data_IF_755562108960
#
_entry.id   IF_755562108960
#
_cell.length_a   1.000
_cell.length_b   1.000
_cell.length_c   1.000
_cell.angle_alpha   90.00
_cell.angle_beta   90.00
_cell.angle_gamma   90.00
#
_symmetry.space_group_name_H-M   'P 1'
#
loop_
_entity.id
_entity.type
_entity.pdbx_description
1 polymer ?
#
# COMPACT_ATOMS: atom_id res chain seq x y z
N UNK A 1 27.70 -9.70 -2.40
CA UNK A 1 27.09 -9.32 -0.73
C UNK A 1 26.14 -8.07 -0.83
N UNK A 2 24.76 -8.78 -0.55
CA UNK A 2 23.96 -7.24 -0.22
C UNK A 2 24.33 -7.15 1.07
N UNK A 3 24.29 -5.63 1.35
CA UNK A 3 24.50 -4.98 2.41
C UNK A 3 23.39 -5.48 3.74
N UNK A 4 23.91 -5.92 4.30
CA UNK A 4 23.02 -6.48 5.77
C UNK A 4 22.01 -5.69 6.06
N UNK A 5 22.46 -4.47 5.68
CA UNK A 5 21.05 -3.18 6.27
C UNK A 5 20.00 -3.27 5.02
N UNK A 6 19.44 -3.90 3.64
CA UNK A 6 18.71 -4.16 3.15
C UNK A 6 17.76 -5.49 3.67
N UNK A 7 18.54 -6.39 4.58
CA UNK A 7 17.58 -6.88 5.13
C UNK A 7 17.14 -6.80 6.67
N UNK A 8 17.22 -5.90 6.86
CA UNK A 8 16.73 -4.84 8.26
C UNK A 8 15.70 -4.01 7.61
N UNK A 9 15.63 -3.20 6.25
CA UNK A 9 14.08 -2.61 5.72
C UNK A 9 13.21 -3.75 5.24
N UNK A 10 13.06 -5.11 5.63
CA UNK A 10 11.85 -5.64 5.39
C UNK A 10 11.30 -6.11 7.10
N UNK A 11 12.24 -5.81 7.98
CA UNK A 11 12.05 -6.32 9.20
C UNK A 11 11.47 -4.53 9.81
N UNK A 12 11.40 -3.62 8.77
CA UNK A 12 11.13 -2.33 9.25
C UNK A 12 9.52 -1.80 8.25
N UNK A 13 9.73 -2.68 6.94
CA UNK A 13 8.60 -2.54 6.36
C UNK A 13 7.47 -2.81 6.51
N UNK A 14 7.22 -4.22 7.40
CA UNK A 14 6.11 -4.59 8.22
C UNK A 14 6.05 -4.66 9.40
N UNK A 15 6.01 -3.38 10.17
CA UNK A 15 5.30 -3.37 11.29
C UNK A 15 3.84 -3.75 11.49
N UNK A 16 3.66 -5.26 11.15
CA UNK A 16 2.26 -5.96 11.75
C UNK A 16 2.10 -5.89 12.87
N UNK A 17 2.65 -5.33 14.03
CA UNK A 17 2.26 -4.92 15.41
C UNK A 17 0.48 -4.48 15.29
N UNK A 18 0.30 -3.50 14.14
CA UNK A 18 -0.46 -3.05 14.15
C UNK A 18 -1.88 -3.20 13.00
N UNK A 19 -1.96 -4.19 13.12
CA UNK A 19 -3.35 -5.17 12.98
C UNK A 19 -3.62 -5.28 14.45
N UNK A 20 -4.20 -4.25 14.89
CA UNK A 20 -4.76 -4.00 16.00
C UNK A 20 -5.70 -5.34 16.55
N UNK A 21 -5.69 -5.91 17.42
CA UNK A 21 -6.73 -6.97 18.19
C UNK A 21 -7.62 -5.79 18.37
N UNK A 22 -8.46 -5.88 16.94
CA UNK A 22 -9.81 -5.15 17.12
C UNK A 22 -10.55 -5.97 17.93
N UNK A 23 -11.02 -5.34 19.05
CA UNK A 23 -11.38 -5.83 20.53
C UNK A 23 -12.95 -6.21 20.23
N UNK A 24 -13.34 -6.40 18.91
CA UNK A 24 -14.35 -7.50 18.17
C UNK A 24 -14.53 -8.79 17.76
N UNK A 25 -13.05 -9.12 17.54
CA UNK A 25 -12.75 -10.27 17.34
C UNK A 25 -12.49 -11.58 18.84
N UNK A 26 -12.64 -11.09 19.82
CA UNK A 26 -13.27 -12.11 20.90
C UNK A 26 -14.60 -12.92 20.79
N UNK A 27 -14.36 -13.21 19.41
CA UNK A 27 -15.41 -14.65 19.31
C UNK A 27 -14.31 -15.20 19.31
N UNK A 28 -14.22 -16.16 20.76
CA UNK A 28 -13.11 -17.18 20.55
C UNK A 28 -13.30 -17.97 20.64
N UNK A 29 -12.35 -18.70 19.30
CA UNK A 29 -12.26 -20.18 19.01
C UNK A 29 -12.91 -20.89 19.73
N UNK A 30 -13.91 -21.05 20.20
CA UNK A 30 -15.24 -21.72 20.71
C UNK A 30 -15.03 -22.47 19.42
N UNK A 31 -14.52 -23.70 18.94
CA UNK A 31 -14.69 -24.78 17.75
C UNK A 31 -15.82 -24.95 18.53
N UNK A 32 -17.42 -24.76 17.88
CA UNK A 32 -18.64 -25.02 18.42
C UNK A 32 -18.59 -26.64 18.32
N UNK A 33 -19.25 -27.02 19.44
CA UNK A 33 -19.12 -28.48 19.84
C UNK A 33 -20.16 -29.32 18.77
N UNK A 34 -21.34 -28.00 18.15
CA UNK A 34 -22.04 -28.18 17.07
C UNK A 34 -21.11 -28.47 15.06
N UNK A 35 -19.95 -27.41 15.12
CA UNK A 35 -19.10 -27.66 13.90
C UNK A 35 -18.91 -29.58 14.05
N UNK A 36 -18.24 -29.77 14.70
CA UNK A 36 -17.85 -31.22 14.86
C UNK A 36 -18.92 -32.44 14.62
N UNK A 37 -20.18 -32.36 15.00
CA UNK A 37 -21.07 -32.88 14.83
C UNK A 37 -22.11 -32.47 13.80
N UNK A 38 -21.89 -31.93 12.66
CA UNK A 38 -22.43 -31.58 11.50
C UNK A 38 -21.37 -32.03 10.77
N UNK A 39 -20.25 -32.32 10.90
CA UNK A 39 -19.06 -32.79 9.95
C UNK A 39 -18.32 -34.30 10.26
N UNK A 40 -18.89 -35.36 11.04
CA UNK A 40 -18.76 -36.73 11.29
C UNK A 40 -19.06 -37.64 9.61
N UNK A 41 -19.90 -36.92 8.49
CA UNK A 41 -19.88 -37.42 7.28
C UNK A 41 -18.41 -36.98 5.99
N UNK A 42 -18.02 -35.79 6.51
CA UNK A 42 -17.32 -35.51 5.32
C UNK A 42 -15.54 -35.86 5.80
N UNK A 43 -14.56 -36.89 4.43
CA UNK A 43 -13.76 -36.95 4.41
C UNK A 43 -12.64 -36.13 4.89
N UNK A 44 -11.89 -37.06 5.50
CA UNK A 44 -10.49 -36.71 6.57
C UNK A 44 -9.78 -35.48 5.64
N UNK A 45 -9.73 -35.55 4.23
CA UNK A 45 -9.29 -34.58 3.00
C UNK A 45 -9.97 -33.37 3.35
N UNK A 46 -11.00 -33.42 3.52
CA UNK A 46 -11.49 -31.81 3.31
C UNK A 46 -11.23 -30.89 4.73
N UNK A 47 -11.21 -31.92 6.20
CA UNK A 47 -10.47 -30.97 6.79
C UNK A 47 -9.16 -30.70 6.89
N UNK A 48 -8.51 -31.39 6.35
CA UNK A 48 -6.87 -30.94 6.16
C UNK A 48 -6.94 -29.75 5.08
N UNK A 49 -7.95 -29.89 4.36
CA UNK A 49 -8.05 -28.34 3.12
C UNK A 49 -9.08 -27.27 3.82
N UNK A 50 -9.34 -27.64 4.83
CA UNK A 50 -10.36 -26.33 5.37
C UNK A 50 -9.37 -25.80 6.65
N UNK A 51 -8.38 -26.40 7.09
CA UNK A 51 -6.91 -26.46 8.00
C UNK A 51 -6.32 -25.33 7.39
N UNK A 52 -5.62 -25.95 5.86
CA UNK A 52 -4.83 -25.12 4.86
C UNK A 52 -5.16 -23.86 4.62
N UNK A 53 -6.55 -24.54 4.12
CA UNK A 53 -7.21 -23.23 3.55
C UNK A 53 -7.17 -21.52 4.93
N UNK A 54 -7.83 -22.08 6.15
CA UNK A 54 -7.70 -20.93 7.15
C UNK A 54 -5.83 -21.11 7.60
N UNK A 55 -5.23 -21.31 7.41
CA UNK A 55 -3.87 -21.46 7.91
C UNK A 55 -2.95 -20.74 6.70
N UNK A 56 -3.43 -20.38 5.67
CA UNK A 56 -2.80 -19.34 4.50
C UNK A 56 -4.13 -18.14 3.86
N UNK A 57 -4.95 -18.74 4.85
CA UNK A 57 -6.19 -17.45 4.33
C UNK A 57 -5.60 -16.71 6.10
N UNK A 58 -4.46 -15.28 5.36
CA UNK A 58 -4.87 -14.45 5.85
C UNK A 58 -5.84 -13.78 5.51
N UNK A 59 -5.95 -13.00 6.96
CA UNK A 59 -7.69 -11.96 7.21
C UNK A 59 -7.47 -11.54 5.88
N UNK A 60 -8.81 -11.69 5.36
CA UNK A 60 -9.29 -11.04 3.98
C UNK A 60 -9.32 -9.22 3.82
N UNK A 61 -8.87 -8.87 5.19
CA UNK A 61 -8.50 -7.77 5.10
C UNK A 61 -7.36 -7.21 4.71
N UNK A 62 -5.90 -8.49 5.27
CA UNK A 62 -4.18 -8.43 5.03
C UNK A 62 -4.27 -8.54 3.61
N UNK A 63 -4.85 -9.29 3.18
CA UNK A 63 -5.67 -9.59 1.34
C UNK A 63 -5.82 -8.67 0.77
N UNK A 64 -6.37 -7.92 1.19
CA UNK A 64 -7.08 -6.19 0.73
C UNK A 64 -6.33 -4.98 0.77
N UNK A 65 -5.10 -5.22 1.76
CA UNK A 65 -4.47 -4.22 2.37
C UNK A 65 -3.23 -4.06 1.50
N UNK A 66 -2.73 -5.74 1.15
CA UNK A 66 -1.27 -5.90 -0.11
C UNK A 66 -2.17 -5.38 -1.42
N UNK A 67 -3.29 -5.41 -1.51
CA UNK A 67 -3.81 -5.82 -2.73
C UNK A 67 -4.03 -3.81 -3.57
N UNK A 68 -4.04 -3.28 -1.90
CA UNK A 68 -4.12 -1.87 -1.83
C UNK A 68 -2.88 -1.24 -2.37
N UNK A 69 -1.92 -1.81 -1.58
CA UNK A 69 -0.42 -1.18 -1.13
C UNK A 69 0.46 -1.85 -2.82
N UNK A 70 -0.03 -2.71 -3.41
CA UNK A 70 0.51 -2.70 -4.62
C UNK A 70 -0.11 -2.01 -5.98
N UNK A 71 -1.21 -2.11 -5.75
CA UNK A 71 -1.91 -0.85 -6.75
C UNK A 71 -1.75 0.53 -6.46
N UNK A 72 -1.63 0.84 -5.43
CA UNK A 72 -0.58 2.31 -5.02
C UNK A 72 0.50 2.47 -5.16
N UNK A 73 1.61 1.29 -5.49
CA UNK A 73 2.88 1.46 -5.72
C UNK A 73 2.91 1.82 -7.33
N UNK A 74 1.92 0.89 -7.96
CA UNK A 74 2.03 1.35 -9.86
C UNK A 74 1.46 2.50 -9.81
N UNK A 75 0.17 3.03 -9.00
CA UNK A 75 -0.31 4.47 -9.35
C UNK A 75 1.06 5.72 -8.97
N UNK A 76 2.03 5.48 -7.69
CA UNK A 76 3.21 6.39 -7.74
C UNK A 76 4.12 5.94 -8.79
N UNK A 77 4.65 5.17 -9.13
CA UNK A 77 5.54 4.91 -10.66
C UNK A 77 4.87 5.90 -11.77
N UNK A 78 3.83 5.48 -12.21
CA UNK A 78 3.17 6.02 -12.85
C UNK A 78 2.85 7.68 -13.19
N UNK A 79 3.08 7.90 -11.65
CA UNK A 79 2.72 9.76 -11.11
C UNK A 79 4.21 10.23 -11.58
N UNK A 80 5.48 9.32 -11.09
CA UNK A 80 6.76 9.75 -11.36
C UNK A 80 7.54 10.02 -12.69
N UNK A 81 6.60 9.58 -13.51
CA UNK A 81 6.26 9.32 -15.21
C UNK A 81 5.95 11.01 -15.59
N UNK A 82 5.17 11.31 -14.67
CA UNK A 82 4.95 12.72 -14.99
C UNK A 82 5.91 14.08 -14.31
N UNK A 83 5.93 15.00 -15.10
CA UNK A 83 7.04 16.01 -14.57
C UNK A 83 6.46 17.00 -13.36
N UNK A 84 5.27 17.04 -13.40
CA UNK A 84 4.26 17.97 -12.32
C UNK A 84 2.64 17.45 -11.92
N UNK A 85 2.89 16.54 -11.02
CA UNK A 85 1.50 15.81 -10.49
C UNK A 85 0.69 16.72 -9.89
N UNK A 86 -0.26 16.64 -9.98
CA UNK A 86 -1.42 17.99 -9.85
C UNK A 86 -1.79 17.36 -8.52
N UNK A 87 -2.39 18.39 -7.77
CA UNK A 87 -2.46 17.77 -6.43
C UNK A 87 -3.94 17.15 -6.30
N UNK A 88 -5.03 16.69 -6.91
CA UNK A 88 -5.79 15.94 -7.39
C UNK A 88 -5.18 14.57 -7.93
N UNK A 89 -4.74 14.56 -8.54
CA UNK A 89 -3.94 13.48 -8.93
C UNK A 89 -3.39 12.58 -7.41
N UNK A 90 -2.59 13.78 -6.99
CA UNK A 90 -1.99 13.05 -5.80
C UNK A 90 -2.59 12.51 -4.75
N UNK A 91 -3.51 13.54 -4.21
CA UNK A 91 -4.35 13.17 -3.40
C UNK A 91 -5.69 12.15 -3.56
N UNK A 92 -5.71 11.80 -4.88
CA UNK A 92 -6.59 10.46 -5.58
C UNK A 92 -5.78 9.25 -4.96
N UNK A 93 -4.74 9.45 -5.25
CA UNK A 93 -3.90 8.12 -4.61
C UNK A 93 -4.06 7.66 -3.58
N UNK A 94 -3.22 9.26 -2.54
CA UNK A 94 -3.16 8.85 -1.11
C UNK A 94 -4.57 8.23 -0.40
N UNK A 95 -5.37 8.57 -0.89
CA UNK A 95 -7.17 8.08 -0.32
C UNK A 95 -7.50 6.94 -1.06
N UNK A 96 -7.16 6.55 -1.97
CA UNK A 96 -7.52 4.98 -2.37
C UNK A 96 -6.33 4.35 -1.55
N UNK A 97 -4.95 4.41 -1.23
CA UNK A 97 -4.61 3.49 -0.81
C UNK A 97 -4.64 3.59 0.87
N UNK A 98 -4.98 4.86 1.34
CA UNK A 98 -5.12 5.39 2.58
C UNK A 98 -3.98 5.13 3.61
N UNK A 99 -4.38 4.77 4.84
CA UNK A 99 -3.08 5.01 5.66
C UNK A 99 -1.71 4.32 5.41
N UNK A 100 -2.15 3.31 4.47
CA UNK A 100 -1.22 2.36 4.09
C UNK A 100 0.02 3.18 2.70
N UNK A 101 -0.51 4.34 2.71
CA UNK A 101 0.04 5.08 1.50
C UNK A 101 1.94 5.23 1.47
N UNK A 102 2.47 5.21 2.57
CA UNK A 102 3.64 5.61 2.43
C UNK A 102 4.11 3.96 2.31
N UNK A 103 3.42 2.80 2.68
CA UNK A 103 4.26 1.66 2.07
C UNK A 103 4.20 1.60 0.46
N UNK A 104 3.08 1.92 0.10
CA UNK A 104 3.04 2.14 -1.15
C UNK A 104 4.13 2.81 -2.00
N UNK A 105 4.36 3.91 -1.40
CA UNK A 105 5.51 4.56 -2.11
C UNK A 105 6.99 3.74 -1.99
N UNK A 106 7.51 3.37 -1.13
CA UNK A 106 8.32 2.38 -0.66
C UNK A 106 8.32 1.38 -1.50
N UNK A 107 7.50 0.47 -1.64
CA UNK A 107 7.54 -0.66 -2.27
C UNK A 107 7.44 -0.07 -3.98
N UNK A 108 6.82 0.88 -4.55
CA UNK A 108 7.45 1.62 -5.80
C UNK A 108 8.58 2.05 -5.87
N UNK A 109 9.63 2.61 -5.01
CA UNK A 109 10.70 2.76 -4.75
C UNK A 109 11.68 1.50 -5.13
N UNK A 110 11.28 0.33 -4.12
CA UNK A 110 12.24 -1.01 -4.36
C UNK A 110 11.82 -1.78 -5.63
N UNK A 111 10.39 -1.30 -6.39
CA UNK A 111 10.42 -1.97 -7.32
C UNK A 111 11.21 -1.32 -8.52
N UNK A 112 11.72 0.21 -9.05
CA UNK A 112 12.17 0.62 -9.65
C UNK A 112 13.41 0.37 -9.44
N UNK A 113 14.48 0.40 -8.36
CA UNK A 113 15.63 -0.57 -7.84
C UNK A 113 15.86 -1.63 -8.48
N UNK A 114 14.63 -2.84 -8.49
CA UNK A 114 15.17 -4.15 -8.91
C UNK A 114 15.29 -4.22 -10.13
N UNK A 115 14.24 -3.49 -10.88
CA UNK A 115 14.26 -3.37 -12.24
C UNK A 115 15.63 -2.56 -13.41
N UNK A 116 16.37 -1.73 -11.96
CA UNK A 116 17.85 -0.96 -12.63
C UNK A 116 18.36 -2.26 -12.57
N UNK A 117 18.59 -2.92 -11.26
CA UNK A 117 19.66 -3.89 -11.35
C UNK A 117 19.54 -5.08 -12.34
N UNK A 118 18.10 -5.75 -12.30
CA UNK A 118 17.61 -6.54 -13.64
C UNK A 118 18.14 -6.14 -14.96
N UNK A 119 18.33 -5.23 -15.35
CA UNK A 119 18.87 -4.13 -16.98
C UNK A 119 20.45 -4.47 -16.98
N UNK A 120 20.88 -3.43 -15.70
CA UNK A 120 22.24 -3.96 -15.62
C UNK A 120 22.97 -5.27 -15.90
N UNK A 121 22.23 -6.44 -15.17
CA UNK A 121 22.77 -7.59 -15.71
C UNK A 121 22.77 -8.13 -16.98
N UNK A 122 21.74 -7.55 -17.66
CA UNK A 122 21.64 -8.00 -19.16
C UNK A 122 22.40 -7.87 -20.24
N UNK A 123 23.05 -6.39 -20.14
CA UNK A 123 23.99 -6.11 -21.17
C UNK A 123 25.42 -6.36 -20.91
N UNK A 124 25.61 -7.31 -20.11
CA UNK A 124 27.36 -7.40 -19.92
C UNK A 124 27.25 -9.08 -20.60
N UNK A 125 26.60 -10.02 -21.42
CA UNK A 125 26.74 -11.32 -21.68
C UNK A 125 26.85 -11.03 -23.44
N UNK A 126 27.25 -10.18 -24.15
CA UNK A 126 27.47 -10.18 -25.09
C UNK A 126 29.07 -10.59 -25.74
N UNK A 127 29.89 -11.34 -25.53
CA UNK A 127 30.59 -12.20 -25.99
C UNK A 127 31.19 -13.43 -25.91
N UNK A 128 30.86 -14.00 -27.37
CA UNK A 128 31.81 -15.94 -27.71
C UNK A 128 30.67 -16.95 -27.29
N UNK A 129 30.78 -17.33 -28.56
CA UNK A 129 29.98 -18.42 -28.98
C UNK A 129 30.70 -19.83 -28.59
N UNK A 130 29.32 -20.60 -28.45
CA UNK A 130 29.55 -21.89 -29.10
C UNK A 130 28.39 -22.84 -28.38
N UNK A 131 27.84 -23.98 -28.84
CA UNK A 131 26.99 -25.23 -28.85
C UNK A 131 27.70 -26.15 -27.76
N UNK A 132 26.57 -26.44 -27.18
CA UNK A 132 26.18 -27.95 -26.21
C UNK A 132 25.32 -28.39 -25.45
N UNK A 133 24.60 -29.38 -25.80
CA UNK A 133 23.02 -29.95 -24.94
C UNK A 133 23.81 -29.97 -23.46
N UNK A 134 22.48 -29.86 -22.46
CA UNK A 134 22.61 -30.50 -21.49
C UNK A 134 21.25 -29.80 -20.80
N UNK A 135 20.36 -30.60 -20.13
CA UNK A 135 19.46 -30.49 -19.25
C UNK A 135 18.83 -29.46 -17.96
N UNK A 136 17.21 -29.19 -18.15
CA UNK A 136 16.85 -27.87 -17.40
C UNK A 136 16.46 -27.84 -16.20
N UNK A 137 16.69 -29.61 -15.21
CA UNK A 137 16.58 -29.23 -13.74
C UNK A 137 17.64 -29.62 -13.18
N UNK A 138 18.45 -29.00 -11.96
CA UNK A 138 18.97 -28.56 -10.80
C UNK A 138 18.91 -27.65 -10.68
N UNK A 139 18.01 -27.41 -8.92
CA UNK A 139 18.20 -26.21 -8.51
C UNK A 139 18.62 -27.08 -6.85
N UNK A 140 20.00 -26.20 -6.55
CA UNK A 140 20.73 -26.58 -5.05
C UNK A 140 20.07 -25.45 -4.27
N UNK A 141 19.21 -25.84 -3.31
CA UNK A 141 18.95 -24.95 -2.32
C UNK A 141 20.00 -25.34 -1.07
N UNK A 142 21.20 -24.44 -0.93
CA UNK A 142 22.19 -24.46 0.31
C UNK A 142 22.71 -23.27 0.19
N UNK A 143 22.60 -22.95 1.69
CA UNK A 143 23.49 -22.56 2.36
C UNK A 143 22.90 -20.51 2.69
N UNK A 144 21.81 -20.49 3.38
CA UNK A 144 21.71 -19.51 4.51
C UNK A 144 20.89 -19.83 5.83
N UNK A 145 21.80 -20.42 6.79
CA UNK A 145 21.49 -20.84 7.93
C UNK A 145 23.23 -20.33 8.97
N UNK A 146 22.85 -19.22 10.02
CA UNK A 146 23.82 -18.75 10.88
C UNK A 146 23.06 -17.82 11.25
N UNK A 147 22.27 -17.19 12.03
CA UNK A 147 22.15 -17.46 13.58
C UNK A 147 22.45 -15.72 14.16
N UNK A 148 21.17 -15.23 14.55
CA UNK A 148 21.28 -14.16 15.77
C UNK A 148 22.21 -13.69 16.66
N UNK A 149 22.20 -12.08 16.76
CA UNK A 149 20.67 -11.96 17.97
C UNK A 149 19.68 -11.06 17.68
N UNK A 150 18.98 -10.98 17.27
CA UNK A 150 17.30 -10.41 16.45
C UNK A 150 16.56 -10.40 17.84
N UNK A 151 16.97 -10.75 18.83
CA UNK A 151 15.63 -10.98 19.76
C UNK A 151 15.66 -9.85 20.99
N UNK A 152 16.50 -9.34 20.73
CA UNK A 152 16.90 -7.89 21.68
C UNK A 152 16.59 -6.82 21.60
N UNK A 153 15.84 -6.55 20.17
CA UNK A 153 15.86 -5.06 19.43
C UNK A 153 14.02 -5.21 19.14
N UNK A 154 13.38 -5.68 19.20
CA UNK A 154 11.91 -5.79 19.39
C UNK A 154 10.99 -4.90 20.40
N UNK A 155 11.94 -4.40 21.33
CA UNK A 155 10.87 -3.93 22.54
C UNK A 155 10.68 -1.89 22.28
N UNK A 156 11.09 -1.49 21.22
CA UNK A 156 11.02 -0.02 20.87
C UNK A 156 10.30 0.51 19.99
N UNK A 157 9.22 -0.51 19.41
CA UNK A 157 8.23 0.48 18.50
C UNK A 157 6.61 0.61 18.83
N UNK A 158 6.82 1.13 20.23
CA UNK A 158 5.68 1.46 20.84
C UNK A 158 5.02 2.83 20.60
N UNK A 159 5.57 3.88 19.63
CA UNK A 159 4.56 4.89 19.79
C UNK A 159 4.93 5.72 17.92
N UNK A 160 3.82 4.99 17.45
CA UNK A 160 3.74 5.21 15.53
C UNK A 160 3.27 6.65 15.13
N UNK A 161 3.27 7.61 15.82
CA UNK A 161 2.72 8.84 15.76
C UNK A 161 4.02 10.10 15.05
N UNK A 162 4.53 10.29 15.85
CA UNK A 162 6.02 11.06 15.84
C UNK A 162 7.28 10.25 15.08
N UNK A 163 6.93 9.14 15.97
CA UNK A 163 8.36 8.19 15.62
C UNK A 163 8.41 7.38 14.30
N UNK A 164 6.97 7.54 12.99
CA UNK A 164 7.16 7.46 12.02
C UNK A 164 8.10 8.45 11.01
N UNK A 165 7.47 9.57 11.20
CA UNK A 165 8.34 10.78 11.00
C UNK A 165 9.84 10.84 10.68
N UNK A 166 10.00 10.76 12.03
CA UNK A 166 11.56 10.51 12.66
C UNK A 166 12.57 9.36 12.04
N UNK A 167 12.05 8.42 11.82
CA UNK A 167 12.70 7.30 11.16
C UNK A 167 12.51 6.88 9.83
N UNK A 168 11.53 7.78 9.21
CA UNK A 168 11.68 7.90 7.66
C UNK A 168 13.05 8.46 7.36
N UNK A 169 12.96 9.56 7.91
CA UNK A 169 14.37 10.67 7.62
C UNK A 169 15.14 10.26 8.10
N UNK A 170 15.39 9.06 9.09
CA UNK A 170 16.68 8.49 9.09
C UNK A 170 16.94 7.36 7.88
N UNK A 171 16.37 7.08 7.67
CA UNK A 171 16.03 5.72 6.51
C UNK A 171 16.14 6.40 5.17
N UNK A 172 16.38 7.69 4.66
CA UNK A 172 15.89 8.31 3.78
C UNK A 172 17.61 9.34 3.91
N UNK A 173 18.08 9.36 4.77
CA UNK A 173 19.59 9.95 5.23
C UNK A 173 20.38 8.33 5.07
N UNK A 174 20.04 7.45 5.40
CA UNK A 174 21.10 5.99 5.22
C UNK A 174 20.90 5.72 3.80
N UNK A 175 20.05 5.63 2.81
CA UNK A 175 19.80 5.38 1.59
C UNK A 175 20.20 6.37 0.89
N UNK A 176 20.77 7.75 1.08
CA UNK A 176 21.17 8.32 0.29
C UNK A 176 22.52 8.12 -0.06
N UNK A 177 22.95 7.66 0.97
CA UNK A 177 24.45 7.09 1.05
C UNK A 177 25.21 6.21 -0.05
N UNK A 178 24.06 5.03 -0.62
CA UNK A 178 24.33 4.36 -1.35
C UNK A 178 24.33 4.96 -3.09
N UNK A 179 25.12 4.12 -4.06
CA UNK A 179 25.29 4.57 -5.14
C UNK A 179 23.76 4.31 -5.72
N UNK A 180 22.55 4.08 -5.15
CA UNK A 180 21.18 4.13 -5.51
C UNK A 180 20.41 4.97 -5.72
N UNK A 181 20.78 6.42 -4.69
CA UNK A 181 20.78 7.54 -4.93
C UNK A 181 20.04 8.00 -6.38
N UNK A 182 19.87 7.66 -7.23
CA UNK A 182 19.90 8.50 -8.68
C UNK A 182 18.46 7.53 -8.63
N UNK A 183 18.38 6.46 -8.29
CA UNK A 183 17.10 5.55 -8.66
C UNK A 183 15.83 5.93 -7.66
N UNK A 184 16.87 6.83 -6.37
CA UNK A 184 15.77 7.30 -5.34
C UNK A 184 15.00 8.55 -5.67
N UNK A 185 15.96 9.64 -6.32
CA UNK A 185 15.57 10.65 -6.16
C UNK A 185 14.05 11.53 -6.53
N UNK A 186 13.64 10.64 -7.64
CA UNK A 186 12.33 10.79 -8.06
C UNK A 186 11.60 10.36 -6.83
N UNK A 187 11.50 9.80 -5.97
CA UNK A 187 10.57 9.28 -5.05
C UNK A 187 10.60 10.43 -3.79
N UNK A 188 12.35 11.15 -3.52
CA UNK A 188 12.77 11.92 -2.40
C UNK A 188 11.68 13.17 -2.69
N UNK A 189 12.06 13.32 -4.40
CA UNK A 189 11.12 14.75 -5.03
C UNK A 189 9.24 14.28 -4.67
N UNK A 190 8.58 13.00 -4.77
CA UNK A 190 7.62 12.98 -5.08
C UNK A 190 6.91 13.55 -3.56
N UNK A 191 7.98 12.84 -2.85
CA UNK A 191 7.71 12.31 -1.09
C UNK A 191 7.53 14.21 -0.72
N UNK A 192 8.46 15.15 -1.05
CA UNK A 192 8.60 16.46 -0.63
C UNK A 192 7.48 17.08 -1.34
N UNK A 193 6.58 16.59 -2.83
CA UNK A 193 5.90 17.35 -3.20
C UNK A 193 4.18 17.24 -2.25
N UNK A 194 4.43 15.61 -2.18
CA UNK A 194 3.52 15.31 -1.28
C UNK A 194 3.01 16.18 0.41
N UNK A 195 4.58 16.48 0.76
CA UNK A 195 4.82 17.17 1.97
C UNK A 195 3.98 18.96 1.84
N UNK A 196 4.81 19.92 1.12
CA UNK A 196 4.52 20.64 0.25
C UNK A 196 3.20 21.16 0.07
N UNK A 197 2.45 20.51 -0.71
CA UNK A 197 0.70 20.18 -0.92
C UNK A 197 0.59 19.42 -0.02
N UNK A 198 0.83 19.53 1.70
CA UNK A 198 0.02 18.96 2.57
C UNK A 198 -1.13 17.75 2.82
N UNK A 199 -0.62 16.75 1.71
CA UNK A 199 -1.66 15.65 1.60
C UNK A 199 -1.17 14.88 2.27
N UNK A 200 -0.30 14.64 3.33
CA UNK A 200 -0.49 13.20 4.31
C UNK A 200 -1.02 12.62 4.77
N UNK A 201 -2.24 13.50 5.26
CA UNK A 201 -3.27 13.38 5.84
C UNK A 201 -4.49 13.03 5.07
N UNK A 202 -4.36 13.24 3.87
CA UNK A 202 -5.91 13.80 3.31
C UNK A 202 -6.78 12.51 3.16
N UNK A 203 -6.44 11.27 2.90
CA UNK A 203 -7.08 10.01 3.34
C UNK A 203 -8.14 10.03 4.19
N UNK A 204 -7.99 11.10 5.20
CA UNK A 204 -9.02 10.91 6.41
C UNK A 204 -9.98 12.25 6.26
N UNK A 205 -9.55 13.19 5.00
CA UNK A 205 -10.13 14.18 4.78
C UNK A 205 -12.05 13.75 3.79
N UNK A 206 -12.85 14.33 5.02
CA UNK A 206 -14.10 14.32 4.56
C UNK A 206 -15.04 15.16 3.73
N UNK A 207 -15.97 14.95 2.75
CA UNK A 207 -16.56 15.26 1.96
C UNK A 207 -16.92 17.08 2.64
N UNK A 208 -17.49 18.08 2.09
CA UNK A 208 -17.57 19.23 2.91
C UNK A 208 -18.77 19.26 3.03
N UNK A 209 -19.93 18.98 2.00
CA UNK A 209 -21.36 19.12 1.80
C UNK A 209 -21.78 16.90 2.24
N UNK A 210 -22.40 17.28 3.12
CA UNK A 210 -23.37 15.69 3.39
C UNK A 210 -23.89 15.36 2.81
N UNK A 211 -24.21 13.75 2.64
CA UNK A 211 -25.26 13.24 1.15
C UNK A 211 -26.60 13.76 1.53
N UNK A 212 -27.30 14.19 2.35
CA UNK A 212 -28.32 14.35 2.66
C UNK A 212 -28.83 15.97 2.04
N UNK A 213 -27.87 17.21 2.17
CA UNK A 213 -27.34 18.29 2.08
C UNK A 213 -27.67 18.09 0.32
N UNK A 214 -26.57 17.27 -0.24
CA UNK A 214 -26.22 17.22 -1.54
C UNK A 214 -27.37 16.95 -2.35
N UNK A 215 -28.39 15.56 -1.98
CA UNK A 215 -29.89 15.18 -2.20
C UNK A 215 -30.62 17.02 -2.65
N UNK A 216 -30.78 17.62 -1.44
CA UNK A 216 -32.02 18.63 -1.19
C UNK A 216 -31.16 19.37 -2.18
N UNK A 217 -29.67 20.04 -2.30
CA UNK A 217 -29.14 21.16 -3.34
C UNK A 217 -29.58 20.17 -5.11
N UNK A 218 -29.41 19.41 -4.96
CA UNK A 218 -29.26 18.87 -6.57
C UNK A 218 -31.03 17.94 -6.68
N UNK A 219 -32.02 18.35 -5.61
CA UNK A 219 -33.36 17.13 -5.94
C UNK A 219 -32.88 16.04 -6.66
N UNK A 220 -31.52 15.26 -5.87
CA UNK A 220 -31.56 13.82 -6.42
C UNK A 220 -32.02 12.63 -6.08
N UNK A 221 -32.26 11.44 -6.29
CA UNK A 221 -32.73 10.61 -5.57
C UNK A 221 -31.75 9.99 -4.81
N UNK A 222 -31.51 9.52 -4.00
CA UNK A 222 -30.68 8.89 -3.19
C UNK A 222 -30.33 7.46 -3.88
N UNK A 223 -29.45 7.25 -3.96
CA UNK A 223 -28.49 6.00 -4.93
C UNK A 223 -27.54 6.49 -5.49
N UNK A 224 -27.07 5.47 -6.13
CA UNK A 224 -25.16 5.08 -6.54
C UNK A 224 -24.43 6.50 -7.02
N UNK A 225 -25.37 7.79 -7.60
CA UNK A 225 -24.89 8.66 -8.49
C UNK A 225 -24.51 9.60 -7.14
N UNK A 226 -25.65 10.03 -5.93
CA UNK A 226 -24.52 10.55 -4.74
C UNK A 226 -23.29 10.23 -4.51
N UNK A 227 -23.25 8.56 -4.63
CA UNK A 227 -21.64 8.44 -4.17
C UNK A 227 -20.80 8.80 -5.39
N UNK A 228 -21.01 8.78 -6.65
CA UNK A 228 -20.25 9.52 -7.70
C UNK A 228 -19.34 10.70 -7.68
N UNK A 229 -20.61 11.72 -7.30
CA UNK A 229 -21.03 12.85 -6.97
C UNK A 229 -20.08 13.40 -5.95
N UNK A 230 -20.19 12.58 -4.71
CA UNK A 230 -19.38 12.63 -3.26
C UNK A 230 -17.67 12.31 -3.83
N UNK A 231 -17.37 11.58 -4.67
CA UNK A 231 -15.52 11.34 -5.12
C UNK A 231 -15.44 12.78 -5.84
N UNK A 232 -16.34 13.14 -6.45
CA UNK A 232 -16.20 14.28 -7.67
C UNK A 232 -15.57 15.71 -6.63
N UNK A 233 -16.45 15.58 -5.95
CA UNK A 233 -16.43 16.79 -4.34
C UNK A 233 -15.45 16.33 -3.35
N UNK A 234 -14.76 15.35 -3.51
CA UNK A 234 -13.60 15.14 -2.72
C UNK A 234 -12.30 15.63 -3.63
N UNK A 235 -12.87 15.29 -5.34
CA UNK A 235 -11.45 15.46 -6.58
C UNK A 235 -11.51 17.17 -6.49
N UNK A 236 -12.91 17.66 -6.41
CA UNK A 236 -13.10 19.81 -6.50
C UNK A 236 -12.28 19.83 -4.90
N UNK A 237 -12.19 19.36 -3.74
CA UNK A 237 -11.71 19.91 -2.61
C UNK A 237 -10.39 19.82 -2.57
N UNK A 238 -9.19 18.49 -3.21
CA UNK A 238 -8.56 18.34 -3.75
C UNK A 238 -7.71 19.81 -4.53
N UNK A 239 -8.31 20.29 -5.33
CA UNK A 239 -7.81 21.43 -6.11
C UNK A 239 -8.35 22.57 -5.55
N UNK A 240 -9.29 22.62 -4.72
CA UNK A 240 -9.34 24.24 -3.88
C UNK A 240 -9.11 23.89 -2.26
N UNK A 241 -8.25 23.86 -2.18
CA UNK A 241 -7.92 23.60 -0.41
C UNK A 241 -8.43 24.53 0.59
N UNK A 242 -8.40 25.55 -0.26
CA UNK A 242 -9.31 27.10 0.92
C UNK A 242 -10.72 27.17 0.47
N UNK A 243 -11.39 26.08 -0.65
CA UNK A 243 -12.38 26.44 -0.84
C UNK A 243 -13.53 25.99 0.28
N UNK A 244 -14.38 27.00 0.30
CA UNK A 244 -15.53 26.98 1.89
C UNK A 244 -16.81 26.17 1.37
N UNK A 245 -17.75 25.75 2.56
CA UNK A 245 -18.67 24.88 2.25
C UNK A 245 -19.80 25.73 1.18
N UNK A 246 -20.24 27.32 0.80
CA UNK A 246 -20.41 27.73 -0.18
C UNK A 246 -19.78 27.54 -1.41
N UNK A 247 -18.62 27.99 -1.62
CA UNK A 247 -18.09 27.57 -2.98
C UNK A 247 -17.88 25.97 -3.48
N UNK A 248 -18.20 25.09 -2.68
CA UNK A 248 -18.79 24.15 -3.28
C UNK A 248 -20.23 23.84 -3.32
N UNK A 249 -21.02 24.49 -2.84
CA UNK A 249 -22.27 24.70 -2.91
C UNK A 249 -22.57 25.07 -4.41
N UNK A 250 -21.85 26.40 -4.41
CA UNK A 250 -21.96 26.78 -6.06
C UNK A 250 -21.59 25.60 -6.97
N UNK A 251 -20.26 25.51 -7.04
CA UNK A 251 -19.49 24.43 -7.78
C UNK A 251 -20.53 23.16 -8.34
N UNK A 252 -21.31 22.79 -7.17
CA UNK A 252 -22.20 21.41 -7.47
C UNK A 252 -23.29 22.17 -7.92
N UNK A 253 -24.24 23.58 -8.44
CA UNK A 253 -24.96 24.09 -8.71
C UNK A 253 -24.79 23.89 -10.39
N UNK A 254 -23.48 24.64 -10.47
CA UNK A 254 -22.68 24.94 -12.04
C UNK A 254 -22.34 23.47 -12.83
N UNK A 255 -22.43 22.66 -11.70
CA UNK A 255 -21.81 21.13 -12.54
C UNK A 255 -22.97 20.31 -12.86
N UNK A 256 -23.19 20.11 -14.50
CA UNK A 256 -23.77 18.99 -14.58
C UNK A 256 -23.61 17.53 -14.21
N UNK A 257 -23.95 16.80 -13.49
CA UNK A 257 -24.03 15.32 -13.63
C UNK A 257 -24.82 14.79 -14.04
N UNK A 258 -24.29 13.84 -15.45
CA UNK A 258 -25.05 12.84 -16.05
C UNK A 258 -25.42 11.69 -15.60
N UNK A 259 -26.28 10.78 -15.22
CA UNK A 259 -26.56 9.29 -15.34
C UNK A 259 -25.46 9.20 -16.32
N UNK A 260 -24.42 8.52 -16.72
CA UNK A 260 -23.96 7.10 -17.58
C UNK A 260 -23.77 5.79 -17.11
#
# INVERSE_FOLDING_TARGET
>A
NLPKDILNLSTWLFPFKDVGEGEGCGRGFSLKKDYLKRNSRKKTNDVVQEIISHSLCGSQKLTDDIARVQNGAISFENIIKKEDPTRSELGTIIREVGKLWPLSLVLAANNSILNQIATSSSSSSSSSSSSSSSDPYSYSAASLASSAPLCSLLDHTRTLSPAFDQNMSSLLSSISSLSISSSLSPFLSLFSEIEKKELQTIYEMKPLINGKKLIEIKKLKSGPLVGKITKDMIIWQLENPQGTQQDCEEWLKSTDFTQT
#
